data_IF_346561765309
#
_entry.id   IF_346561765309
#
_cell.length_a   1.000
_cell.length_b   1.000
_cell.length_c   1.000
_cell.angle_alpha   90.00
_cell.angle_beta   90.00
_cell.angle_gamma   90.00
#
_symmetry.space_group_name_H-M   'P 1'
#
loop_
_entity.id
_entity.type
_entity.pdbx_description
1 polymer ?
#
# COMPACT_ATOMS: atom_id res chain seq x y z
N UNK A 1 36.12 47.84 -111.11
CA UNK A 1 36.54 47.35 -109.83
C UNK A 1 35.39 48.47 -108.99
N UNK A 2 34.25 47.49 -108.75
CA UNK A 2 33.14 48.77 -107.57
C UNK A 2 33.69 47.88 -105.94
N UNK A 3 34.09 48.97 -105.03
CA UNK A 3 34.50 48.87 -103.61
C UNK A 3 32.81 48.94 -103.11
N UNK A 4 32.38 47.26 -102.31
CA UNK A 4 31.31 47.85 -101.57
C UNK A 4 31.89 48.28 -100.26
N UNK A 5 30.76 49.50 -99.69
CA UNK A 5 30.20 50.10 -98.17
C UNK A 5 29.69 49.00 -97.51
N UNK A 6 30.19 48.43 -96.84
CA UNK A 6 29.91 47.71 -95.69
C UNK A 6 29.16 48.74 -94.56
N UNK A 7 27.67 48.66 -94.35
CA UNK A 7 27.37 49.42 -92.94
C UNK A 7 27.32 48.61 -91.67
N UNK A 8 27.85 49.24 -91.12
CA UNK A 8 27.47 48.65 -89.70
C UNK A 8 26.63 48.49 -88.67
N UNK A 9 25.93 47.25 -88.62
CA UNK A 9 24.49 46.94 -87.79
C UNK A 9 24.69 47.27 -86.34
N UNK A 10 23.97 48.10 -85.83
CA UNK A 10 24.29 48.93 -84.40
C UNK A 10 23.07 47.46 -83.51
N UNK A 11 23.55 46.52 -83.65
CA UNK A 11 22.56 46.09 -82.11
C UNK A 11 22.10 46.69 -81.05
N UNK A 12 20.78 47.42 -80.95
CA UNK A 12 20.62 48.19 -79.67
C UNK A 12 20.02 46.58 -78.76
N UNK A 13 20.79 46.55 -78.25
CA UNK A 13 21.00 45.84 -76.66
C UNK A 13 20.37 46.20 -75.52
N UNK A 14 19.39 46.79 -75.13
CA UNK A 14 18.51 47.16 -74.31
C UNK A 14 17.53 46.49 -73.87
N UNK A 15 17.48 45.71 -73.08
CA UNK A 15 16.59 45.03 -72.44
C UNK A 15 15.18 45.94 -72.30
N UNK A 16 14.01 44.75 -72.22
CA UNK A 16 12.52 45.60 -72.40
C UNK A 16 12.42 45.85 -70.74
N UNK A 17 12.27 46.97 -70.77
CA UNK A 17 11.85 47.61 -69.45
C UNK A 17 10.80 46.79 -68.63
N UNK A 18 10.05 46.13 -69.32
CA UNK A 18 8.65 45.42 -69.03
C UNK A 18 9.30 44.09 -68.14
N UNK A 19 10.57 43.79 -68.42
CA UNK A 19 10.81 42.18 -67.41
C UNK A 19 11.32 42.52 -66.03
N UNK A 20 11.88 43.99 -65.73
CA UNK A 20 12.40 44.26 -64.46
C UNK A 20 10.93 44.60 -63.52
N UNK A 21 10.07 45.28 -63.82
CA UNK A 21 8.70 45.58 -63.44
C UNK A 21 8.05 43.88 -62.92
N UNK A 22 8.34 43.32 -63.59
CA UNK A 22 7.70 42.14 -63.39
C UNK A 22 8.63 41.39 -62.30
N UNK A 23 9.57 41.32 -62.84
CA UNK A 23 10.50 40.24 -61.55
C UNK A 23 10.32 41.21 -59.97
N UNK A 24 10.36 42.15 -59.74
CA UNK A 24 9.90 42.84 -58.55
C UNK A 24 8.86 42.67 -58.21
N UNK A 25 7.72 43.16 -58.90
CA UNK A 25 6.17 42.11 -58.64
C UNK A 25 6.30 40.75 -57.70
N UNK A 26 6.78 39.37 -58.32
CA UNK A 26 6.87 38.35 -58.51
C UNK A 26 7.82 38.04 -56.49
N UNK A 27 8.59 38.88 -56.71
CA UNK A 27 9.71 38.69 -55.17
C UNK A 27 8.87 39.31 -54.20
N UNK A 28 8.11 40.77 -54.08
CA UNK A 28 6.96 40.99 -53.54
C UNK A 28 6.12 40.33 -53.04
N UNK A 29 5.42 39.65 -53.83
CA UNK A 29 4.19 38.90 -53.43
C UNK A 29 5.00 37.31 -52.46
N UNK A 30 6.30 36.68 -52.89
CA UNK A 30 6.70 35.66 -52.63
C UNK A 30 7.15 36.06 -51.52
N UNK A 31 7.94 36.80 -50.50
CA UNK A 31 8.34 37.63 -49.51
C UNK A 31 6.85 37.76 -48.89
N UNK A 32 5.65 38.11 -48.99
CA UNK A 32 4.10 38.29 -48.28
C UNK A 32 4.01 37.26 -48.07
N UNK A 33 3.72 36.39 -49.01
CA UNK A 33 3.23 34.79 -48.58
C UNK A 33 4.94 34.35 -47.81
N UNK A 34 5.80 34.23 -48.08
CA UNK A 34 6.78 33.71 -46.73
C UNK A 34 6.63 34.37 -45.46
N UNK A 35 6.29 35.69 -44.62
CA UNK A 35 5.98 36.16 -43.81
C UNK A 35 4.72 35.93 -43.68
N UNK A 36 3.40 35.40 -43.71
CA UNK A 36 2.04 35.12 -43.91
C UNK A 36 2.32 33.89 -43.34
N UNK A 37 3.54 33.31 -44.27
CA UNK A 37 3.42 31.19 -43.82
C UNK A 37 4.07 31.12 -42.42
N UNK A 38 5.03 32.22 -42.04
CA UNK A 38 5.74 32.04 -40.61
C UNK A 38 5.48 32.35 -39.87
N UNK A 39 4.56 33.17 -40.03
CA UNK A 39 3.54 33.66 -38.67
C UNK A 39 2.66 32.64 -38.35
N UNK A 40 2.15 32.37 -39.46
CA UNK A 40 0.74 31.10 -39.07
C UNK A 40 1.70 29.89 -38.63
N UNK A 41 2.43 29.50 -38.90
CA UNK A 41 3.86 28.67 -38.43
C UNK A 41 3.97 29.11 -36.97
N UNK A 42 4.68 29.80 -36.44
CA UNK A 42 5.26 30.34 -35.50
C UNK A 42 3.56 30.42 -34.52
N UNK A 43 2.43 30.86 -34.63
CA UNK A 43 1.10 30.80 -34.00
C UNK A 43 0.85 29.48 -33.67
N UNK A 44 0.92 28.26 -34.99
CA UNK A 44 1.40 26.89 -34.75
C UNK A 44 1.81 26.56 -33.54
N UNK A 45 2.91 26.92 -33.81
CA UNK A 45 4.18 25.97 -32.62
C UNK A 45 3.96 26.80 -31.10
N UNK A 46 3.35 28.17 -30.92
CA UNK A 46 3.31 29.10 -29.93
C UNK A 46 1.71 27.87 -29.10
N UNK A 47 0.90 27.59 -30.02
CA UNK A 47 -0.07 26.69 -29.86
C UNK A 47 -0.04 25.77 -29.20
N UNK A 48 1.40 24.85 -29.86
CA UNK A 48 1.41 23.55 -29.67
C UNK A 48 2.51 23.34 -28.25
N UNK A 49 3.13 24.31 -27.78
CA UNK A 49 4.00 24.72 -26.40
C UNK A 49 2.89 24.82 -25.62
N UNK A 50 1.80 25.79 -26.06
CA UNK A 50 0.85 26.10 -24.58
C UNK A 50 -0.17 24.69 -24.49
N UNK A 51 -0.58 24.20 -25.70
CA UNK A 51 -1.18 22.52 -25.59
C UNK A 51 -0.44 21.66 -24.91
N UNK A 52 0.76 21.71 -25.37
CA UNK A 52 1.86 20.69 -24.42
C UNK A 52 2.22 20.89 -22.74
N UNK A 53 2.48 22.31 -22.37
CA UNK A 53 2.13 22.92 -20.91
C UNK A 53 1.00 22.39 -20.39
N UNK A 54 -0.37 22.40 -20.85
CA UNK A 54 -1.33 23.08 -20.04
C UNK A 54 -1.74 21.04 -20.10
N UNK A 55 -1.59 20.12 -20.97
CA UNK A 55 -1.49 18.62 -20.91
C UNK A 55 -0.49 18.15 -19.82
N UNK A 56 0.85 18.37 -19.32
CA UNK A 56 1.26 17.89 -18.85
C UNK A 56 1.02 18.19 -17.17
N UNK A 57 0.96 19.62 -17.14
CA UNK A 57 0.23 20.01 -16.17
C UNK A 57 -0.79 19.66 -15.02
N UNK A 58 -2.32 19.57 -15.97
CA UNK A 58 -3.26 18.68 -16.19
C UNK A 58 -2.61 16.82 -15.54
N UNK A 59 -1.73 16.00 -16.22
CA UNK A 59 -1.66 15.21 -16.34
C UNK A 59 -0.96 14.96 -15.15
N UNK A 60 0.36 15.65 -14.59
CA UNK A 60 0.46 15.60 -12.84
C UNK A 60 -0.17 15.56 -12.02
N UNK A 61 -1.29 16.82 -12.28
CA UNK A 61 -2.35 16.47 -10.62
C UNK A 61 -3.23 15.82 -10.86
N UNK A 62 -3.96 15.45 -11.95
CA UNK A 62 -4.53 13.72 -12.28
C UNK A 62 -3.67 12.70 -11.54
N UNK A 63 -2.75 12.50 -12.05
CA UNK A 63 -1.58 11.56 -11.10
C UNK A 63 -1.51 11.86 -9.76
N UNK A 64 -1.38 13.17 -8.97
CA UNK A 64 -1.23 12.85 -7.70
C UNK A 64 -2.72 12.87 -6.89
N UNK A 65 -3.76 12.96 -7.66
CA UNK A 65 -5.40 13.01 -7.43
C UNK A 65 -5.32 11.39 -7.16
N UNK A 66 -4.70 10.54 -8.27
CA UNK A 66 -5.33 9.62 -8.15
C UNK A 66 -4.74 8.51 -7.44
N UNK A 67 -2.75 8.74 -7.26
CA UNK A 67 -2.23 8.41 -5.99
C UNK A 67 -2.69 8.76 -4.91
N UNK A 68 -3.03 9.79 -4.11
CA UNK A 68 -3.42 10.21 -3.21
C UNK A 68 -4.74 9.21 -2.63
N UNK A 69 -5.69 9.28 -3.66
CA UNK A 69 -7.11 8.42 -3.27
C UNK A 69 -6.87 6.88 -3.00
N UNK A 70 -5.65 6.75 -3.84
CA UNK A 70 -5.26 5.07 -3.90
C UNK A 70 -4.82 4.99 -2.47
N UNK A 71 -3.85 5.92 -2.11
CA UNK A 71 -3.29 5.52 -0.26
C UNK A 71 -4.40 5.97 0.47
N UNK A 72 -5.69 6.53 0.51
CA UNK A 72 -6.76 6.95 1.40
C UNK A 72 -7.58 5.53 1.61
N UNK A 73 -7.46 5.13 0.21
CA UNK A 73 -8.29 3.34 -0.01
C UNK A 73 -6.92 2.46 0.75
N UNK A 74 -6.29 2.80 0.23
CA UNK A 74 -5.40 2.06 1.00
C UNK A 74 -5.28 1.69 2.69
N UNK A 75 -5.03 2.66 3.50
CA UNK A 75 -5.40 3.07 4.70
C UNK A 75 -6.78 2.91 5.32
N UNK A 76 -7.58 2.96 3.87
CA UNK A 76 -8.97 2.62 4.66
C UNK A 76 -9.27 1.08 5.04
N UNK A 77 -8.71 0.79 4.04
CA UNK A 77 -9.35 -0.94 4.26
C UNK A 77 -7.87 -1.80 4.63
N UNK A 78 -6.40 -1.19 5.48
CA UNK A 78 -6.15 -1.18 6.66
C UNK A 78 -7.15 -1.46 8.13
N UNK A 79 -7.15 0.54 8.12
CA UNK A 79 -8.28 0.26 9.35
C UNK A 79 -9.61 -0.45 9.57
N UNK A 80 -9.97 -1.05 8.09
CA UNK A 80 -10.86 -1.90 8.38
C UNK A 80 -10.39 -3.24 8.64
N UNK A 81 -9.43 -3.82 8.25
CA UNK A 81 -8.61 -5.06 8.83
C UNK A 81 -8.33 -4.69 10.23
N UNK A 82 -8.18 -4.32 10.84
CA UNK A 82 -8.04 -3.87 12.53
C UNK A 82 -9.11 -4.23 13.12
N UNK A 83 -10.50 -3.33 12.49
CA UNK A 83 -11.85 -3.20 13.29
C UNK A 83 -12.25 -4.40 12.83
N UNK A 84 -11.80 -5.32 12.05
CA UNK A 84 -12.05 -6.42 11.91
C UNK A 84 -11.40 -7.74 13.03
N UNK A 85 -10.15 -7.42 13.22
CA UNK A 85 -9.82 -8.41 14.11
C UNK A 85 -10.60 -7.69 15.97
N UNK A 86 -10.69 -6.52 15.67
CA UNK A 86 -11.49 -6.13 17.29
C UNK A 86 -12.70 -6.62 17.24
N UNK A 87 -13.44 -6.73 15.88
CA UNK A 87 -14.66 -7.47 16.53
C UNK A 87 -14.73 -8.95 16.43
N UNK A 88 -13.48 -9.49 15.79
CA UNK A 88 -13.39 -10.73 16.09
C UNK A 88 -13.40 -10.82 18.02
N UNK A 89 -12.07 -9.87 18.45
CA UNK A 89 -11.94 -10.31 19.72
C UNK A 89 -12.68 -9.88 20.70
N UNK A 90 -13.62 -8.71 19.99
CA UNK A 90 -15.31 -8.34 20.83
C UNK A 90 -15.86 -9.99 21.38
N UNK A 91 -16.01 -10.25 19.99
CA UNK A 91 -17.29 -11.70 19.98
C UNK A 91 -16.50 -12.80 21.09
N UNK A 92 -15.15 -13.30 20.92
CA UNK A 92 -14.36 -13.95 21.73
C UNK A 92 -14.84 -13.63 23.39
N UNK A 93 -14.86 -12.14 23.97
CA UNK A 93 -14.45 -11.65 24.84
C UNK A 93 -16.05 -11.92 25.29
N UNK A 94 -17.29 -11.94 24.31
CA UNK A 94 -18.83 -12.68 24.97
C UNK A 94 -18.84 -13.87 24.96
N UNK A 95 -18.12 -14.60 24.14
CA UNK A 95 -18.54 -16.08 24.42
C UNK A 95 -17.74 -17.02 26.27
N UNK A 96 -18.93 -16.96 26.19
CA UNK A 96 -19.14 -17.44 27.80
C UNK A 96 -18.18 -18.75 28.48
N UNK A 97 -18.13 -19.80 27.56
CA UNK A 97 -17.36 -20.65 27.28
C UNK A 97 -16.02 -20.42 27.33
N UNK A 98 -15.32 -19.49 26.50
CA UNK A 98 -14.16 -18.58 26.44
C UNK A 98 -13.77 -18.39 28.05
N UNK A 99 -14.94 -17.86 28.07
CA UNK A 99 -14.73 -16.68 29.67
C UNK A 99 -14.29 -18.08 30.51
N UNK A 100 -15.11 -18.77 30.80
CA UNK A 100 -15.27 -20.09 31.64
C UNK A 100 -13.55 -20.42 31.49
N UNK A 101 -13.28 -20.68 30.47
CA UNK A 101 -12.19 -21.62 30.29
C UNK A 101 -11.02 -20.59 30.87
N UNK A 102 -11.21 -19.12 30.52
CA UNK A 102 -9.85 -18.34 30.71
C UNK A 102 -9.58 -18.30 32.10
N UNK A 103 -10.98 -18.56 32.94
CA UNK A 103 -11.05 -18.33 34.54
C UNK A 103 -10.58 -19.80 35.36
N UNK A 104 -10.48 -20.49 34.71
CA UNK A 104 -10.17 -21.99 35.37
C UNK A 104 -8.32 -21.99 35.73
N UNK A 105 -8.14 -21.92 36.73
CA UNK A 105 -6.89 -22.38 37.60
C UNK A 105 -5.91 -23.40 37.35
N UNK A 106 -7.06 -24.72 37.08
CA UNK A 106 -6.33 -25.85 37.43
C UNK A 106 -6.62 -26.78 36.00
N UNK A 107 -5.25 -27.00 35.15
CA UNK A 107 -5.11 -27.52 34.31
C UNK A 107 -5.42 -29.02 34.18
N UNK A 108 -5.62 -29.46 35.34
CA UNK A 108 -5.89 -31.22 35.32
C UNK A 108 -6.62 -31.95 35.54
N UNK A 109 -7.79 -30.91 35.28
CA UNK A 109 -9.43 -31.33 35.22
C UNK A 109 -9.60 -31.94 34.13
N UNK A 110 -10.12 -32.81 33.54
CA UNK A 110 -10.34 -33.25 32.00
C UNK A 110 -11.58 -32.49 31.66
N UNK A 111 -12.20 -31.49 32.45
CA UNK A 111 -13.17 -30.43 31.75
C UNK A 111 -12.26 -29.30 31.02
N UNK A 112 -11.02 -29.22 31.54
CA UNK A 112 -10.52 -28.07 31.25
C UNK A 112 -9.67 -28.64 29.31
N UNK A 113 -9.50 -29.96 29.67
CA UNK A 113 -9.03 -30.10 28.15
C UNK A 113 -10.30 -30.39 27.36
N UNK A 114 -11.42 -30.88 27.45
CA UNK A 114 -12.25 -31.00 26.82
C UNK A 114 -12.73 -30.04 26.38
N UNK A 115 -13.14 -28.70 27.36
CA UNK A 115 -13.68 -27.11 27.06
C UNK A 115 -12.50 -26.67 26.18
N UNK A 116 -11.17 -26.87 26.10
CA UNK A 116 -10.21 -26.58 25.49
C UNK A 116 -10.20 -26.70 23.67
N UNK A 117 -10.43 -28.21 23.74
CA UNK A 117 -10.91 -29.01 22.38
C UNK A 117 -12.08 -28.34 21.84
N UNK A 118 -13.05 -28.26 22.49
CA UNK A 118 -14.28 -28.13 21.74
C UNK A 118 -14.20 -26.24 21.71
N UNK A 119 -13.62 -25.54 22.33
CA UNK A 119 -13.06 -23.93 21.39
C UNK A 119 -12.19 -24.20 20.68
N UNK A 120 -11.53 -25.10 20.80
CA UNK A 120 -10.26 -24.97 19.17
C UNK A 120 -11.68 -25.35 18.60
N UNK A 121 -12.29 -26.29 17.93
CA UNK A 121 -13.21 -26.03 17.22
C UNK A 121 -14.35 -25.03 16.89
N UNK A 122 -14.92 -24.55 17.73
CA UNK A 122 -15.37 -23.10 17.81
C UNK A 122 -14.27 -22.09 17.29
N UNK A 123 -13.13 -21.71 17.69
CA UNK A 123 -12.14 -20.75 17.00
C UNK A 123 -12.06 -20.93 15.30
N UNK A 124 -12.47 -22.40 14.49
CA UNK A 124 -12.30 -22.44 13.16
C UNK A 124 -13.59 -21.50 12.76
N UNK A 125 -14.28 -21.74 13.41
CA UNK A 125 -16.27 -20.86 12.80
C UNK A 125 -16.03 -19.61 12.93
N UNK A 126 -14.98 -18.82 13.42
CA UNK A 126 -14.82 -17.63 13.32
C UNK A 126 -14.28 -16.82 12.25
N UNK A 127 -13.29 -17.83 11.78
CA UNK A 127 -11.74 -17.63 10.62
C UNK A 127 -13.16 -17.93 9.24
N UNK A 128 -14.04 -18.68 9.25
CA UNK A 128 -14.55 -19.05 8.00
C UNK A 128 -16.17 -17.81 7.64
N UNK A 129 -16.14 -16.98 9.30
CA UNK A 129 -17.58 -16.47 8.35
C UNK A 129 -16.95 -15.42 8.14
N UNK A 130 -15.80 -14.90 7.63
CA UNK A 130 -14.87 -13.59 6.64
C UNK A 130 -14.29 -14.23 5.50
N UNK A 131 -14.76 -13.45 4.13
CA UNK A 131 -14.34 -14.26 3.22
C UNK A 131 -12.79 -13.80 2.88
N UNK A 132 -12.44 -12.52 3.25
CA UNK A 132 -10.79 -12.34 3.19
C UNK A 132 -10.60 -12.01 5.00
N UNK A 133 -9.60 -12.67 5.20
CA UNK A 133 -9.06 -12.08 6.47
C UNK A 133 -7.94 -11.61 6.57
N UNK A 134 -7.93 -10.62 7.25
CA UNK A 134 -6.76 -9.77 7.33
C UNK A 134 -5.23 -10.03 8.07
N UNK A 135 -5.65 -11.58 8.23
CA UNK A 135 -4.37 -12.52 8.78
C UNK A 135 -4.38 -13.65 8.76
N UNK A 136 -3.25 -14.41 9.12
CA UNK A 136 -2.92 -16.00 8.62
C UNK A 136 -3.45 -16.76 9.81
N UNK A 137 -3.10 -16.37 10.63
CA UNK A 137 -3.85 -16.89 11.76
C UNK A 137 -4.32 -16.52 12.71
N UNK A 138 -4.57 -16.90 13.98
CA UNK A 138 -4.96 -16.31 15.54
C UNK A 138 -4.47 -16.91 16.48
N UNK A 139 -4.58 -16.67 17.88
CA UNK A 139 -4.68 -17.62 18.72
C UNK A 139 -4.99 -17.02 20.32
N UNK A 140 -5.67 -17.52 20.97
CA UNK A 140 -6.06 -17.14 22.28
C UNK A 140 -5.21 -17.59 23.43
N UNK A 141 -4.51 -16.75 24.52
CA UNK A 141 -3.53 -17.14 25.14
C UNK A 141 -4.82 -16.95 26.44
N UNK A 142 -4.74 -17.99 27.68
CA UNK A 142 -5.11 -18.25 28.67
C UNK A 142 -4.40 -17.96 29.68
N UNK A 143 -4.18 -16.45 30.28
CA UNK A 143 -3.29 -15.88 31.24
C UNK A 143 -3.10 -16.63 32.29
N UNK A 144 -4.46 -17.19 33.22
CA UNK A 144 -4.26 -17.66 34.80
C UNK A 144 -4.38 -19.60 34.20
N UNK A 145 -4.15 -20.21 33.21
CA UNK A 145 -3.53 -21.27 33.00
C UNK A 145 -2.45 -21.77 31.96
N UNK A 146 -2.11 -20.38 31.49
CA UNK A 146 -0.85 -20.96 30.58
C UNK A 146 -1.13 -21.43 29.47
N UNK A 147 -2.47 -21.62 29.06
CA UNK A 147 -2.32 -22.37 27.69
C UNK A 147 -3.12 -21.38 26.31
N UNK A 148 -2.53 -22.22 25.59
CA UNK A 148 -3.39 -21.57 24.08
C UNK A 148 -4.00 -22.30 23.34
N UNK A 149 -5.00 -21.28 22.91
CA UNK A 149 -6.02 -22.10 21.77
C UNK A 149 -5.64 -21.68 21.00
N UNK A 150 -5.63 -22.16 19.42
CA UNK A 150 -5.63 -21.56 17.83
C UNK A 150 -6.26 -22.59 17.33
N UNK A 151 -7.05 -22.26 16.36
CA UNK A 151 -7.58 -23.02 15.28
C UNK A 151 -7.12 -24.68 14.83
N UNK A 152 -5.77 -24.45 15.22
CA UNK A 152 -5.13 -26.21 15.06
C UNK A 152 -4.65 -26.64 16.52
N UNK A 153 -4.60 -25.76 17.65
CA UNK A 153 -3.79 -26.61 18.70
C UNK A 153 -4.31 -25.77 19.86
N UNK A 154 -4.37 -26.89 21.15
CA UNK A 154 -5.05 -26.40 22.57
C UNK A 154 -3.63 -27.08 23.06
N UNK A 155 -2.38 -26.27 23.59
CA UNK A 155 -1.60 -26.64 24.37
C UNK A 155 -1.02 -25.82 25.24
N UNK A 156 -0.28 -25.98 26.61
CA UNK A 156 0.67 -25.09 27.02
C UNK A 156 1.38 -24.27 26.18
N UNK A 157 1.76 -23.02 27.05
CA UNK A 157 2.59 -21.51 26.07
C UNK A 157 3.90 -22.29 25.93
N UNK A 158 4.33 -22.73 26.81
CA UNK A 158 5.54 -23.10 26.56
C UNK A 158 5.88 -24.20 25.02
N UNK A 159 4.75 -25.14 25.27
CA UNK A 159 5.04 -25.74 24.01
C UNK A 159 4.72 -25.33 22.61
N UNK A 160 3.54 -24.58 22.89
CA UNK A 160 3.09 -23.21 21.33
C UNK A 160 4.39 -22.97 21.10
N UNK A 161 5.12 -22.09 21.95
CA UNK A 161 6.59 -21.23 21.57
C UNK A 161 7.79 -22.11 20.84
N UNK A 162 7.57 -23.56 21.63
CA UNK A 162 8.68 -24.38 21.14
C UNK A 162 8.35 -24.51 19.55
N UNK A 163 7.20 -25.08 19.93
CA UNK A 163 6.41 -25.83 17.86
C UNK A 163 6.70 -24.38 16.73
N UNK A 164 6.26 -22.98 17.34
CA UNK A 164 6.11 -21.67 16.17
C UNK A 164 7.04 -20.66 16.20
N UNK A 165 7.84 -20.35 17.73
CA UNK A 165 9.20 -19.71 17.98
C UNK A 165 10.25 -19.62 17.98
N UNK A 166 10.58 -21.04 18.62
CA UNK A 166 12.04 -21.67 19.14
C UNK A 166 13.00 -21.49 17.62
N UNK A 167 13.04 -21.62 16.94
CA UNK A 167 13.80 -21.57 15.89
C UNK A 167 14.44 -20.48 15.40
N UNK A 168 13.62 -18.94 15.85
CA UNK A 168 13.94 -17.86 15.66
C UNK A 168 15.20 -17.13 16.43
N UNK A 169 15.79 -18.09 17.52
CA UNK A 169 16.57 -17.89 18.30
C UNK A 169 15.93 -16.81 19.94
N UNK A 170 14.82 -16.28 19.28
CA UNK A 170 13.77 -15.47 20.80
C UNK A 170 13.98 -16.19 21.82
N UNK A 171 13.83 -15.60 22.79
CA UNK A 171 13.32 -15.26 24.10
C UNK A 171 12.01 -16.12 24.68
N UNK A 172 11.65 -17.12 24.99
CA UNK A 172 10.99 -17.58 25.64
C UNK A 172 10.15 -16.08 26.71
N UNK A 173 10.96 -15.60 27.30
CA UNK A 173 10.55 -14.83 28.60
C UNK A 173 9.88 -13.74 27.89
N UNK A 174 10.55 -13.17 27.14
CA UNK A 174 10.04 -11.94 25.86
C UNK A 174 9.19 -11.88 25.63
N UNK A 175 8.93 -12.89 24.92
CA UNK A 175 7.18 -12.97 24.17
C UNK A 175 6.87 -13.43 25.40
N UNK A 176 6.70 -14.55 26.27
CA UNK A 176 5.88 -14.86 27.48
C UNK A 176 4.98 -13.02 28.17
N UNK A 177 6.45 -12.18 28.33
CA UNK A 177 5.81 -10.64 28.82
C UNK A 177 5.02 -10.03 27.90
N UNK A 178 5.22 -10.40 26.88
CA UNK A 178 4.42 -9.40 25.24
C UNK A 178 3.02 -9.94 25.48
N UNK A 179 2.70 -11.31 25.90
CA UNK A 179 1.18 -11.35 25.77
C UNK A 179 0.65 -11.40 27.29
N UNK A 180 1.70 -11.51 28.69
CA UNK A 180 1.22 -10.88 29.63
C UNK A 180 1.01 -9.68 29.93
N UNK A 181 1.36 -8.58 29.15
CA UNK A 181 1.79 -7.43 29.09
C UNK A 181 0.15 -6.59 29.20
N UNK A 182 -0.10 -5.59 30.22
CA UNK A 182 -1.06 -5.11 30.36
C UNK A 182 -0.62 -4.19 29.76
N UNK A 183 -1.41 -4.22 28.55
CA UNK A 183 -1.32 -2.74 27.15
C UNK A 183 -2.34 -1.59 27.51
N UNK A 184 -1.92 -0.85 28.29
CA UNK A 184 -1.68 1.03 28.27
C UNK A 184 -2.74 1.03 27.18
N UNK A 185 -2.78 0.56 26.41
CA UNK A 185 -3.54 0.37 25.09
C UNK A 185 -4.04 -0.45 24.66
N UNK A 186 -5.66 -0.76 24.32
CA UNK A 186 -6.31 -2.00 24.64
C UNK A 186 -5.93 -2.76 23.18
N UNK A 187 -4.67 -2.38 22.86
CA UNK A 187 -4.00 -3.42 21.93
C UNK A 187 -2.60 -2.75 21.59
N UNK A 188 -1.41 -3.87 20.68
CA UNK A 188 -0.03 -3.25 20.14
C UNK A 188 0.11 -4.40 19.05
N UNK A 189 0.96 -3.71 18.29
CA UNK A 189 1.07 -3.97 16.98
C UNK A 189 2.90 -4.72 17.26
N UNK A 190 3.46 -5.52 17.05
CA UNK A 190 4.86 -5.93 17.24
C UNK A 190 5.28 -6.66 16.37
N UNK A 191 6.68 -6.20 15.42
CA UNK A 191 7.67 -6.91 14.67
C UNK A 191 7.77 -8.31 15.06
N UNK A 192 7.49 -9.28 14.20
CA UNK A 192 8.05 -10.64 14.30
C UNK A 192 9.01 -10.84 13.66
N UNK A 193 9.84 -9.97 13.41
CA UNK A 193 11.38 -10.45 12.85
C UNK A 193 11.87 -11.06 14.02
N UNK A 194 12.11 -10.42 15.21
CA UNK A 194 12.63 -10.90 16.62
C UNK A 194 12.42 -12.17 17.12
N UNK A 195 11.00 -12.69 16.74
CA UNK A 195 10.48 -13.80 16.80
C UNK A 195 10.23 -15.66 16.54
N UNK A 196 10.48 -14.81 15.05
CA UNK A 196 9.91 -15.93 13.80
C UNK A 196 11.00 -15.74 12.40
N UNK A 197 11.17 -16.85 11.98
CA UNK A 197 12.40 -16.91 10.63
C UNK A 197 11.11 -16.65 9.43
N UNK A 198 11.70 -15.32 9.04
CA UNK A 198 11.66 -14.71 7.81
C UNK A 198 10.78 -15.94 6.59
N UNK A 199 10.88 -16.99 6.43
CA UNK A 199 10.57 -17.79 5.97
C UNK A 199 8.96 -18.18 6.42
N UNK A 200 8.05 -17.94 7.70
CA UNK A 200 6.76 -17.96 7.83
C UNK A 200 5.80 -16.98 7.59
N UNK A 201 6.56 -15.90 6.52
CA UNK A 201 5.61 -14.87 6.03
C UNK A 201 5.48 -14.36 6.65
N UNK A 202 5.13 -14.47 8.27
CA UNK A 202 4.31 -13.75 8.98
C UNK A 202 5.91 -12.13 9.45
N UNK A 203 4.72 -11.29 9.32
CA UNK A 203 5.49 -10.23 9.59
C UNK A 203 5.11 -9.58 11.38
N UNK A 204 3.76 -9.58 11.46
CA UNK A 204 3.67 -9.16 12.67
C UNK A 204 2.62 -9.89 13.35
N UNK A 205 2.57 -9.44 15.06
CA UNK A 205 1.70 -9.74 15.52
C UNK A 205 1.08 -8.81 16.10
N UNK A 206 -0.59 -8.61 15.97
CA UNK A 206 -1.44 -7.80 16.32
C UNK A 206 -2.03 -8.54 17.71
N UNK A 207 -1.80 -7.90 18.78
CA UNK A 207 -2.28 -8.56 20.58
C UNK A 207 -3.45 -7.33 20.91
N UNK A 208 -4.19 -8.24 21.48
CA UNK A 208 -5.65 -7.40 21.81
C UNK A 208 -5.98 -7.97 23.74
N UNK A 209 -5.89 -7.26 24.11
CA UNK A 209 -6.87 -7.82 25.40
C UNK A 209 -7.88 -8.27 25.37
N UNK A 210 -8.43 -9.18 25.87
CA UNK A 210 -9.67 -9.39 25.69
C UNK A 210 -10.42 -8.80 27.21
N UNK A 211 -10.73 -7.81 26.84
CA UNK A 211 -11.79 -7.33 27.74
C UNK A 211 -12.91 -7.52 28.17
N UNK A 212 -13.21 -7.92 29.17
CA UNK A 212 -14.85 -8.36 29.77
C UNK A 212 -15.51 -7.04 30.39
N UNK A 213 -16.13 -6.75 29.93
CA UNK A 213 -16.90 -5.48 30.14
C UNK A 213 -17.50 -5.80 31.92
N UNK A 214 -16.96 -7.20 32.20
CA UNK A 214 -17.76 -7.24 34.15
C UNK A 214 -16.66 -6.97 34.88
N UNK A 215 -15.61 -7.41 34.91
CA UNK A 215 -14.36 -7.93 35.61
C UNK A 215 -13.02 -6.97 35.43
N UNK A 216 -12.57 -6.79 36.95
CA UNK A 216 -11.09 -6.18 36.67
C UNK A 216 -9.87 -6.85 36.22
N UNK A 217 -10.18 -7.90 36.11
CA UNK A 217 -9.01 -9.52 35.40
C UNK A 217 -9.29 -9.49 34.02
N UNK A 218 -7.90 -9.26 33.03
CA UNK A 218 -8.19 -9.24 31.76
C UNK A 218 -8.06 -10.97 31.54
N UNK A 219 -8.89 -12.05 31.39
CA UNK A 219 -8.63 -13.38 31.99
C UNK A 219 -7.54 -13.63 30.57
N UNK A 220 -7.72 -12.68 29.39
CA UNK A 220 -7.34 -14.00 28.06
C UNK A 220 -6.82 -12.20 27.08
N UNK A 221 -5.64 -13.37 26.62
CA UNK A 221 -5.43 -11.89 25.07
C UNK A 221 -5.47 -13.20 23.59
N UNK A 222 -6.23 -12.23 22.95
CA UNK A 222 -6.17 -12.68 21.60
C UNK A 222 -4.60 -12.28 21.04
N UNK A 223 -3.84 -12.87 19.59
CA UNK A 223 -2.86 -12.72 18.91
C UNK A 223 -3.40 -12.71 17.67
N UNK A 224 -3.28 -11.99 16.78
CA UNK A 224 -3.46 -12.21 15.26
C UNK A 224 -2.21 -12.01 14.48
N UNK A 225 -1.63 -13.14 13.75
CA UNK A 225 -0.83 -13.43 13.06
C UNK A 225 -0.49 -12.40 11.38
N UNK A 226 -0.34 -11.23 11.07
CA UNK A 226 -0.52 -10.99 10.31
C UNK A 226 0.49 -10.95 9.25
N UNK A 227 0.21 -11.30 7.96
CA UNK A 227 1.32 -11.60 6.74
C UNK A 227 1.84 -10.76 6.26
N UNK A 228 2.97 -10.06 5.98
CA UNK A 228 3.96 -9.21 5.03
C UNK A 228 3.55 -9.09 3.91
N UNK A 229 2.52 -10.23 3.01
CA UNK A 229 2.07 -9.89 2.17
C UNK A 229 0.70 -9.45 1.53
N UNK A 230 0.13 -9.70 2.74
CA UNK A 230 -0.99 -9.34 2.83
C UNK A 230 -1.06 -7.19 3.04
N UNK A 231 0.08 -7.18 3.73
CA UNK A 231 -0.01 -5.89 3.68
C UNK A 231 0.51 -5.54 2.87
N UNK A 232 1.47 -5.97 1.92
CA UNK A 232 1.98 -5.19 0.55
C UNK A 232 0.73 -5.27 -0.48
N UNK A 233 -0.34 -6.14 -0.53
CA UNK A 233 -0.83 -6.33 -1.38
C UNK A 233 -1.85 -5.27 -1.45
N UNK A 234 -1.96 -4.69 0.33
CA UNK A 234 -2.80 -3.38 0.29
C UNK A 234 -2.36 -1.95 -0.09
N UNK A 235 -1.12 -1.86 -0.51
CA UNK A 235 -0.61 -1.17 -0.49
C UNK A 235 0.09 -0.69 -2.07
N UNK A 236 -0.14 -2.23 -2.46
CA UNK A 236 0.43 -2.43 -4.22
C UNK A 236 -0.51 -1.37 -5.23
N UNK A 237 -1.67 -1.01 -5.07
CA UNK A 237 -1.61 0.20 -5.83
C UNK A 237 -1.34 1.59 -5.92
N UNK A 238 -0.97 1.69 -4.69
CA UNK A 238 0.35 2.85 -4.87
C UNK A 238 1.19 3.19 -5.35
N UNK A 239 1.57 4.32 -6.09
CA UNK A 239 2.88 4.11 -6.58
C UNK A 239 3.66 5.39 -6.13
N UNK A 240 4.92 4.63 -5.50
CA UNK A 240 5.59 5.74 -4.84
C UNK A 240 7.18 6.04 -5.77
N UNK A 241 6.83 5.79 -7.16
CA UNK A 241 8.03 6.03 -7.84
C UNK A 241 9.39 5.22 -7.06
N UNK A 242 10.47 5.25 -7.93
CA UNK A 242 11.48 4.59 -7.62
C UNK A 242 12.36 4.72 -6.66
N UNK A 243 11.91 5.72 -5.48
CA UNK A 243 12.42 5.63 -4.20
C UNK A 243 11.71 5.69 -2.99
N UNK A 244 10.34 6.22 -3.69
CA UNK A 244 9.45 6.21 -2.16
C UNK A 244 9.17 4.97 -1.53
N UNK A 245 9.05 5.09 0.02
CA UNK A 245 8.48 3.93 0.86
C UNK A 245 7.51 4.39 1.52
N UNK A 246 6.94 3.21 2.13
CA UNK A 246 5.44 3.73 3.23
C UNK A 246 6.11 3.17 4.64
N UNK A 247 6.20 4.10 5.91
CA UNK A 247 6.20 4.15 6.78
C UNK A 247 5.04 4.17 7.52
N UNK A 248 4.46 3.05 8.41
CA UNK A 248 3.80 3.29 9.62
C UNK A 248 4.48 3.68 10.41
N UNK A 249 4.05 4.87 11.53
CA UNK A 249 4.43 5.08 12.97
C UNK A 249 3.34 5.22 14.00
N UNK A 250 4.28 4.50 15.15
CA UNK A 250 2.81 4.89 16.39
C UNK A 250 2.66 6.38 17.08
N UNK A 251 2.00 6.66 18.15
CA UNK A 251 1.41 7.68 18.18
C UNK A 251 3.24 8.75 19.09
N UNK A 252 4.00 7.75 19.36
CA UNK A 252 5.43 8.07 19.38
C UNK A 252 6.20 8.72 18.40
N UNK A 253 5.83 8.70 16.89
CA UNK A 253 6.76 8.32 15.53
C UNK A 253 7.63 7.69 15.54
N UNK A 254 7.51 6.50 16.24
CA UNK A 254 8.54 5.16 16.19
C UNK A 254 7.96 4.66 14.71
N UNK A 255 8.90 4.16 13.99
CA UNK A 255 8.37 3.09 12.67
C UNK A 255 7.85 1.71 13.28
N UNK A 256 6.72 1.59 13.36
CA UNK A 256 6.05 0.03 13.15
C UNK A 256 5.73 -0.88 12.23
N UNK A 257 6.19 -0.48 10.92
CA UNK A 257 6.90 -0.91 9.77
C UNK A 257 7.21 -0.42 8.40
#
# INVERSE_FOLDING_TARGET
>A
MKKGHLIPMRINLNPPADATAKNESTTFLMIRFAITYSVFLLIILLLMVHLHRVSTTRSEEDFWNQDQSTFESAVSLLDNNFTTMDSITRQLSMNTKLYHLATMKSTDDNDFYLSGLTMKQSLASYMYSYNELPFSTYFVYLRNSGYIISVNTFNSEQLYYIRNYLSSGANFNEWHDLLNSNLTKDSALYPLSDFMLPESGNAYLYVLNMDVLTYKDIPATVAFHINEQTLRKIFSGVSLGDTGYIIAVDAQDQPVF
#
